data_IF_542947978794
#
_entry.id   IF_542947978794
#
_cell.length_a   1.000
_cell.length_b   1.000
_cell.length_c   1.000
_cell.angle_alpha   90.00
_cell.angle_beta   90.00
_cell.angle_gamma   90.00
#
_symmetry.space_group_name_H-M   'P 1'
#
loop_
_entity.id
_entity.type
_entity.pdbx_description
1 polymer ?
#
# COMPACT_ATOMS: atom_id res chain seq x y z
N UNK A 1 24.65 -31.10 -72.43
CA UNK A 1 23.87 -31.29 -71.56
C UNK A 1 23.73 -31.91 -69.85
N UNK A 2 23.91 -30.46 -69.48
CA UNK A 2 24.21 -30.47 -67.81
C UNK A 2 22.36 -30.70 -67.24
N UNK A 3 22.40 -31.80 -66.45
CA UNK A 3 21.10 -31.82 -65.44
C UNK A 3 20.55 -30.60 -64.34
N UNK A 4 19.89 -30.21 -64.41
CA UNK A 4 19.69 -29.45 -63.07
C UNK A 4 19.33 -29.87 -61.68
N UNK A 5 20.40 -29.97 -60.81
CA UNK A 5 20.42 -30.47 -59.35
C UNK A 5 19.17 -29.43 -59.04
N UNK A 6 18.15 -29.93 -58.59
CA UNK A 6 16.88 -29.72 -57.59
C UNK A 6 17.38 -29.14 -55.80
N UNK A 7 17.50 -28.22 -55.41
CA UNK A 7 17.38 -27.72 -54.36
C UNK A 7 16.06 -28.36 -53.59
N UNK A 8 16.45 -29.52 -52.52
CA UNK A 8 15.01 -29.48 -51.54
C UNK A 8 14.34 -28.49 -50.88
N UNK A 9 13.49 -28.23 -51.23
CA UNK A 9 13.31 -26.94 -50.55
C UNK A 9 13.46 -27.39 -48.26
N UNK A 10 14.22 -26.35 -48.26
CA UNK A 10 14.38 -26.20 -46.83
C UNK A 10 13.24 -26.32 -45.94
N UNK A 11 12.29 -27.85 -45.12
CA UNK A 11 10.92 -27.54 -44.22
C UNK A 11 11.46 -26.51 -43.01
N UNK A 12 10.45 -25.17 -43.63
CA UNK A 12 10.13 -24.66 -41.82
C UNK A 12 9.43 -25.85 -40.75
N UNK A 13 9.52 -27.18 -41.19
CA UNK A 13 8.62 -28.20 -40.21
C UNK A 13 8.91 -28.95 -39.44
N UNK A 14 10.37 -28.77 -38.74
CA UNK A 14 10.80 -29.48 -37.32
C UNK A 14 9.56 -28.79 -35.86
N UNK A 15 9.50 -27.67 -36.09
CA UNK A 15 9.26 -26.91 -34.68
C UNK A 15 8.06 -26.95 -34.76
N UNK A 16 7.09 -26.90 -35.60
CA UNK A 16 5.97 -27.11 -34.93
C UNK A 16 5.65 -28.88 -34.76
N UNK A 17 6.54 -29.90 -35.16
CA UNK A 17 5.82 -31.17 -34.84
C UNK A 17 6.21 -31.45 -33.74
N UNK A 18 7.12 -30.69 -33.10
CA UNK A 18 7.45 -30.98 -31.89
C UNK A 18 6.60 -30.50 -30.69
N UNK A 19 6.26 -29.34 -30.52
CA UNK A 19 5.17 -28.90 -29.84
C UNK A 19 3.88 -29.98 -30.07
N UNK A 20 3.39 -29.75 -31.14
CA UNK A 20 2.06 -31.27 -30.95
C UNK A 20 2.38 -32.29 -30.66
N UNK A 21 3.91 -32.87 -30.78
CA UNK A 21 4.18 -34.08 -30.18
C UNK A 21 3.70 -34.28 -28.40
N UNK A 22 4.36 -33.00 -27.83
CA UNK A 22 4.49 -32.72 -26.72
C UNK A 22 2.95 -32.39 -25.93
N UNK A 23 2.24 -31.83 -26.74
CA UNK A 23 1.28 -31.83 -26.41
C UNK A 23 0.39 -32.96 -26.49
N UNK A 24 0.33 -33.78 -26.98
CA UNK A 24 -0.16 -35.16 -27.41
C UNK A 24 0.32 -36.17 -26.67
N UNK A 25 2.03 -36.08 -25.78
CA UNK A 25 2.23 -36.69 -24.68
C UNK A 25 1.74 -36.73 -23.63
N UNK A 26 1.20 -35.46 -23.15
CA UNK A 26 0.81 -34.69 -22.19
C UNK A 26 -0.84 -35.16 -22.22
N UNK A 27 -1.43 -34.76 -23.02
CA UNK A 27 -2.89 -35.28 -23.63
C UNK A 27 -2.82 -37.42 -22.95
N UNK A 28 -1.89 -37.60 -23.79
CA UNK A 28 -2.14 -39.49 -24.06
C UNK A 28 -1.56 -39.43 -22.71
N UNK A 29 -0.91 -39.18 -21.88
CA UNK A 29 -0.72 -39.88 -20.67
C UNK A 29 -1.80 -39.54 -19.81
N UNK A 30 -2.83 -38.63 -19.53
CA UNK A 30 -3.93 -38.53 -19.05
C UNK A 30 -4.74 -39.56 -19.48
N UNK A 31 -5.34 -39.37 -20.73
CA UNK A 31 -6.03 -39.77 -21.37
C UNK A 31 -6.10 -41.80 -21.36
N UNK A 32 -5.00 -41.93 -22.03
CA UNK A 32 -4.43 -43.04 -21.90
C UNK A 32 -4.71 -43.90 -20.23
N UNK A 33 -3.77 -43.62 -19.15
CA UNK A 33 -4.15 -43.72 -17.50
C UNK A 33 -5.46 -43.99 -17.43
N UNK A 34 -6.32 -42.87 -17.43
CA UNK A 34 -7.81 -43.05 -17.55
C UNK A 34 -8.43 -43.93 -18.21
N UNK A 35 -8.22 -44.04 -19.03
CA UNK A 35 -8.99 -45.04 -19.56
C UNK A 35 -8.99 -46.39 -19.35
N UNK A 36 -7.44 -46.88 -19.13
CA UNK A 36 -6.83 -47.58 -18.67
C UNK A 36 -7.46 -48.22 -17.26
N UNK A 37 -7.03 -47.31 -15.97
CA UNK A 37 -7.82 -47.01 -14.75
C UNK A 37 -9.23 -47.57 -14.43
N UNK A 38 -10.07 -46.94 -15.87
CA UNK A 38 -11.39 -47.32 -15.65
C UNK A 38 -11.99 -48.67 -16.04
N UNK A 39 -10.66 -49.47 -17.06
CA UNK A 39 -11.03 -50.53 -17.58
C UNK A 39 -10.74 -51.56 -16.35
N UNK A 40 -9.71 -51.14 -15.42
CA UNK A 40 -9.65 -52.17 -14.35
C UNK A 40 -10.57 -52.10 -13.24
N UNK A 41 -11.17 -50.58 -12.59
CA UNK A 41 -12.52 -50.59 -12.17
C UNK A 41 -13.52 -51.49 -12.28
N UNK A 42 -13.62 -51.33 -13.56
CA UNK A 42 -14.78 -52.34 -14.25
C UNK A 42 -14.35 -53.76 -14.53
N UNK A 43 -13.79 -54.04 -13.47
CA UNK A 43 -13.37 -55.56 -13.50
C UNK A 43 -12.69 -56.25 -14.50
N UNK A 44 -12.07 -55.54 -15.72
CA UNK A 44 -11.05 -55.57 -16.70
C UNK A 44 -12.43 -56.10 -18.10
N UNK A 45 -13.55 -56.38 -17.68
CA UNK A 45 -14.96 -56.59 -18.21
C UNK A 45 -14.40 -55.66 -19.68
N UNK A 46 -15.39 -56.27 -21.33
CA UNK A 46 -15.28 -55.54 -21.88
C UNK A 46 -13.68 -55.39 -22.80
N UNK A 47 -13.95 -54.39 -23.77
CA UNK A 47 -12.35 -54.60 -24.91
C UNK A 47 -11.60 -53.81 -23.51
N UNK A 48 -10.46 -54.24 -24.14
CA UNK A 48 -9.22 -53.29 -23.63
C UNK A 48 -8.92 -52.18 -24.14
N UNK A 49 -8.89 -50.75 -23.72
CA UNK A 49 -9.05 -49.33 -24.38
C UNK A 49 -8.07 -49.14 -25.44
N UNK A 50 -6.57 -49.54 -25.14
CA UNK A 50 -5.71 -49.39 -25.79
C UNK A 50 -5.13 -50.56 -26.85
N UNK A 51 -5.47 -51.73 -26.93
CA UNK A 51 -5.66 -52.73 -28.04
C UNK A 51 -6.49 -52.75 -28.68
N UNK A 52 -5.97 -53.33 -30.03
CA UNK A 52 -6.51 -53.15 -31.33
C UNK A 52 -7.72 -54.20 -31.05
N UNK A 53 -8.99 -53.81 -30.76
CA UNK A 53 -9.97 -54.73 -30.51
C UNK A 53 -10.21 -55.66 -31.87
N UNK A 54 -9.64 -55.86 -32.66
CA UNK A 54 -9.83 -56.88 -33.69
C UNK A 54 -8.68 -58.45 -33.13
N UNK A 55 -8.45 -58.04 -32.82
CA UNK A 55 -6.87 -58.77 -32.41
C UNK A 55 -7.06 -59.76 -31.47
N UNK A 56 -6.33 -60.94 -30.64
CA UNK A 56 -6.24 -61.92 -29.69
C UNK A 56 -6.30 -61.29 -28.24
N UNK A 57 -5.96 -60.15 -28.04
CA UNK A 57 -5.39 -59.77 -26.36
C UNK A 57 -4.79 -61.03 -26.26
N UNK A 58 -3.13 -61.44 -26.59
CA UNK A 58 -2.30 -61.90 -26.61
C UNK A 58 -1.12 -60.90 -26.26
N UNK A 59 -0.14 -60.84 -25.41
CA UNK A 59 1.16 -60.26 -25.53
C UNK A 59 1.79 -60.69 -26.87
N UNK A 60 2.68 -59.39 -27.69
CA UNK A 60 3.22 -59.46 -28.64
C UNK A 60 2.04 -60.00 -29.90
N UNK A 61 1.18 -60.34 -29.84
CA UNK A 61 0.08 -60.52 -30.97
C UNK A 61 -0.66 -59.46 -30.95
N UNK A 62 -0.92 -58.61 -30.45
CA UNK A 62 -1.87 -57.38 -30.42
C UNK A 62 -1.38 -56.22 -30.39
N UNK A 63 -1.68 -55.36 -31.50
CA UNK A 63 -1.21 -54.29 -31.89
C UNK A 63 -1.43 -53.34 -31.04
N UNK A 64 -1.37 -52.28 -30.26
CA UNK A 64 -1.42 -51.07 -29.98
C UNK A 64 -1.99 -49.83 -30.46
N UNK A 65 -3.24 -49.50 -30.13
CA UNK A 65 -3.84 -48.69 -30.60
C UNK A 65 -3.50 -46.96 -30.49
N UNK A 66 -2.78 -47.18 -28.89
CA UNK A 66 -2.55 -45.80 -28.70
C UNK A 66 -1.15 -45.17 -29.56
N UNK A 67 -0.41 -46.06 -30.16
CA UNK A 67 -0.18 -45.87 -30.95
C UNK A 67 -0.15 -44.87 -32.80
N UNK A 68 -1.05 -45.26 -32.62
CA UNK A 68 -1.98 -44.60 -34.37
C UNK A 68 -1.92 -43.13 -34.46
N UNK A 69 -1.62 -42.61 -33.03
CA UNK A 69 -1.88 -41.19 -32.90
C UNK A 69 -0.52 -39.97 -32.66
N UNK A 70 0.43 -41.30 -33.41
CA UNK A 70 2.18 -40.45 -33.04
C UNK A 70 2.48 -40.79 -33.91
N UNK A 71 3.77 -39.65 -34.30
CA UNK A 71 4.56 -39.66 -35.76
C UNK A 71 5.49 -40.81 -35.74
N UNK A 72 6.19 -40.89 -34.27
CA UNK A 72 6.96 -41.62 -33.65
C UNK A 72 6.63 -42.74 -32.65
N UNK A 73 6.75 -43.93 -32.90
CA UNK A 73 5.60 -44.88 -31.86
C UNK A 73 6.52 -45.07 -30.59
N UNK A 74 7.92 -44.60 -30.80
CA UNK A 74 9.39 -44.98 -30.06
C UNK A 74 8.94 -43.98 -28.89
N UNK A 75 8.10 -42.64 -28.79
CA UNK A 75 7.70 -41.59 -28.23
C UNK A 75 6.57 -41.44 -26.88
N UNK A 76 5.61 -42.89 -27.85
CA UNK A 76 4.50 -43.48 -27.25
C UNK A 76 5.28 -44.44 -25.83
N UNK A 77 6.47 -45.02 -26.22
CA UNK A 77 6.79 -45.67 -24.86
C UNK A 77 7.05 -44.67 -23.42
N UNK A 78 7.55 -43.30 -23.56
CA UNK A 78 7.34 -42.70 -22.52
C UNK A 78 6.06 -42.73 -21.75
N UNK A 79 5.00 -42.86 -22.64
CA UNK A 79 3.40 -42.74 -22.26
C UNK A 79 3.21 -44.27 -21.72
N UNK A 80 3.36 -45.59 -22.24
CA UNK A 80 3.32 -46.58 -22.59
C UNK A 80 4.51 -47.51 -22.31
N UNK A 81 5.16 -48.08 -20.93
CA UNK A 81 6.43 -48.59 -21.26
C UNK A 81 5.80 -50.23 -21.55
N UNK A 82 4.85 -50.69 -21.46
CA UNK A 82 4.61 -51.99 -22.01
C UNK A 82 4.60 -51.80 -23.70
N UNK A 83 4.52 -51.10 -24.67
CA UNK A 83 4.96 -50.59 -25.94
C UNK A 83 6.11 -51.77 -26.33
N UNK A 84 6.15 -52.63 -27.08
CA UNK A 84 7.47 -53.79 -28.04
C UNK A 84 7.38 -53.16 -28.71
N UNK A 85 8.23 -53.45 -29.78
CA UNK A 85 8.83 -53.82 -30.90
C UNK A 85 8.75 -55.49 -32.21
N UNK A 86 7.85 -55.72 -32.00
CA UNK A 86 7.93 -57.44 -32.74
C UNK A 86 8.80 -57.70 -33.97
N UNK A 87 8.95 -58.72 -34.11
CA UNK A 87 10.26 -59.35 -35.51
C UNK A 87 9.89 -58.76 -36.44
N UNK A 88 8.78 -58.11 -36.77
CA UNK A 88 8.15 -58.04 -38.00
C UNK A 88 7.87 -56.34 -38.69
N UNK A 89 8.33 -56.15 -37.19
CA UNK A 89 8.87 -54.85 -37.21
C UNK A 89 7.84 -54.03 -36.80
N UNK A 90 6.42 -54.27 -36.55
CA UNK A 90 5.65 -53.67 -35.89
C UNK A 90 5.71 -53.49 -34.50
N UNK A 91 4.61 -52.47 -34.05
CA UNK A 91 4.58 -52.29 -32.84
C UNK A 91 3.14 -53.08 -32.08
N UNK A 92 3.23 -53.77 -31.03
CA UNK A 92 2.97 -54.85 -30.24
C UNK A 92 2.56 -54.24 -28.89
N UNK A 93 1.56 -54.45 -27.92
CA UNK A 93 1.57 -54.65 -26.46
C UNK A 93 2.42 -56.28 -25.80
N UNK A 94 3.63 -55.93 -25.37
CA UNK A 94 4.13 -57.03 -24.15
C UNK A 94 3.57 -57.56 -23.53
N UNK A 95 2.47 -57.32 -23.42
CA UNK A 95 1.51 -57.98 -22.31
C UNK A 95 0.08 -58.87 -23.12
N UNK A 96 -0.35 -59.27 -21.93
CA UNK A 96 -1.79 -59.69 -22.19
C UNK A 96 -3.16 -58.92 -21.06
N UNK A 97 -3.84 -58.92 -22.29
CA UNK A 97 -4.81 -57.50 -21.80
C UNK A 97 -5.48 -57.55 -20.13
N UNK A 98 -5.08 -59.00 -19.43
CA UNK A 98 -5.82 -59.07 -18.08
C UNK A 98 -4.19 -58.38 -17.58
N UNK A 99 -3.11 -58.10 -18.03
CA UNK A 99 -1.85 -57.27 -17.22
C UNK A 99 -1.91 -55.94 -18.12
N UNK A 100 -2.96 -55.46 -18.56
CA UNK A 100 -2.68 -53.59 -18.91
C UNK A 100 -2.88 -53.21 -17.72
N UNK A 101 -1.91 -52.47 -17.24
CA UNK A 101 -2.29 -51.22 -16.23
C UNK A 101 -1.55 -49.89 -16.35
N UNK A 102 -2.10 -48.89 -15.97
CA UNK A 102 -2.10 -47.73 -15.77
C UNK A 102 -0.16 -47.18 -15.23
N UNK A 103 0.07 -45.84 -15.69
CA UNK A 103 1.19 -45.84 -14.93
C UNK A 103 1.27 -44.45 -14.31
N UNK A 104 0.06 -44.01 -13.67
CA UNK A 104 0.20 -42.24 -13.12
C UNK A 104 1.09 -41.66 -12.29
N UNK A 105 2.58 -42.67 -11.73
CA UNK A 105 3.55 -42.40 -11.50
C UNK A 105 4.34 -41.60 -12.71
N UNK A 106 4.70 -42.35 -14.09
CA UNK A 106 4.85 -41.43 -15.00
C UNK A 106 4.59 -40.31 -15.31
N UNK A 107 3.00 -40.71 -15.65
CA UNK A 107 2.26 -39.33 -15.61
C UNK A 107 2.65 -38.06 -15.16
N UNK A 108 2.51 -38.25 -13.65
CA UNK A 108 2.93 -37.59 -12.63
C UNK A 108 4.28 -36.68 -12.73
N UNK A 109 5.49 -38.23 -12.74
CA UNK A 109 6.57 -37.01 -13.23
C UNK A 109 6.63 -36.36 -14.98
N UNK A 110 5.76 -36.34 -15.70
CA UNK A 110 6.50 -35.54 -16.94
C UNK A 110 5.29 -34.19 -16.71
N UNK A 111 3.79 -34.44 -16.01
CA UNK A 111 3.13 -33.06 -16.50
C UNK A 111 3.67 -32.48 -15.26
N UNK A 112 3.78 -32.96 -13.89
CA UNK A 112 4.35 -32.21 -12.88
C UNK A 112 5.74 -31.60 -12.67
N UNK A 113 6.22 -32.51 -12.87
CA UNK A 113 8.11 -32.08 -13.63
C UNK A 113 7.89 -30.76 -14.45
N UNK A 114 6.95 -31.24 -15.34
CA UNK A 114 7.15 -30.23 -16.44
C UNK A 114 6.42 -28.92 -15.65
N UNK A 115 5.75 -29.07 -15.32
CA UNK A 115 4.39 -27.68 -14.30
C UNK A 115 5.66 -27.09 -13.64
N UNK A 116 5.95 -27.75 -12.60
CA UNK A 116 7.11 -27.27 -11.51
C UNK A 116 8.71 -26.53 -12.57
N UNK A 117 9.00 -27.35 -13.30
CA UNK A 117 10.16 -26.61 -13.99
C UNK A 117 9.55 -25.25 -15.08
N UNK A 118 8.13 -25.32 -15.29
CA UNK A 118 7.78 -24.06 -16.19
C UNK A 118 7.56 -23.19 -14.94
N UNK A 119 6.63 -23.57 -14.05
CA UNK A 119 6.49 -22.46 -12.60
C UNK A 119 8.10 -22.06 -11.74
N UNK A 120 9.27 -22.83 -11.94
CA UNK A 120 10.75 -22.11 -11.60
C UNK A 120 11.16 -21.29 -12.69
N UNK A 121 11.02 -21.40 -13.94
CA UNK A 121 11.57 -20.64 -14.65
C UNK A 121 10.80 -19.64 -14.85
N UNK A 122 9.27 -19.45 -14.27
CA UNK A 122 8.80 -18.31 -14.65
C UNK A 122 8.87 -17.08 -13.28
N UNK A 123 9.21 -17.92 -12.16
CA UNK A 123 9.29 -17.33 -11.28
C UNK A 123 11.26 -16.92 -11.33
N UNK A 124 12.21 -17.12 -11.89
CA UNK A 124 12.99 -16.78 -12.00
C UNK A 124 12.98 -15.53 -13.05
N UNK A 125 12.31 -15.39 -13.98
CA UNK A 125 12.22 -14.48 -15.11
C UNK A 125 11.51 -13.25 -14.56
N UNK A 126 10.78 -13.68 -13.46
CA UNK A 126 9.73 -12.01 -12.63
C UNK A 126 11.23 -11.79 -11.34
N UNK A 127 11.64 -12.80 -10.98
CA UNK A 127 12.59 -12.16 -9.92
C UNK A 127 13.46 -11.35 -10.86
N UNK A 128 14.60 -12.02 -11.97
CA UNK A 128 15.74 -11.49 -12.52
C UNK A 128 14.89 -9.75 -12.91
N UNK A 129 13.62 -9.83 -13.71
CA UNK A 129 12.87 -8.83 -14.05
C UNK A 129 12.57 -7.41 -13.12
N UNK A 130 12.35 -8.21 -11.53
CA UNK A 130 12.49 -7.11 -10.03
C UNK A 130 13.09 -6.38 -9.97
N UNK A 131 14.51 -7.33 -10.19
CA UNK A 131 15.81 -6.95 -9.42
C UNK A 131 16.04 -5.91 -10.85
N UNK A 132 15.98 -6.36 -11.87
CA UNK A 132 16.34 -5.44 -13.07
C UNK A 132 15.78 -4.13 -12.69
N UNK A 133 14.36 -4.08 -12.76
CA UNK A 133 14.13 -2.21 -12.07
C UNK A 133 14.72 -2.20 -11.48
N UNK A 134 15.57 -2.47 -10.59
CA UNK A 134 15.64 -1.84 -9.17
C UNK A 134 15.19 -2.33 -7.62
N UNK A 135 14.14 -2.99 -7.97
CA UNK A 135 13.55 -3.63 -6.66
C UNK A 135 14.64 -4.34 -5.92
N UNK A 136 14.20 -4.47 -4.41
CA UNK A 136 15.49 -4.89 -3.59
C UNK A 136 15.03 -5.97 -2.88
N UNK A 137 13.85 -7.26 -4.41
CA UNK A 137 13.48 -8.37 -3.96
C UNK A 137 14.41 -9.30 -2.96
N UNK A 138 14.03 -10.56 -2.13
CA UNK A 138 14.03 -11.77 -1.97
C UNK A 138 13.53 -12.81 -3.30
N UNK A 139 14.08 -13.97 -3.30
CA UNK A 139 13.55 -14.87 -4.29
C UNK A 139 12.32 -15.44 -3.73
N UNK A 140 12.78 -15.68 -2.21
CA UNK A 140 11.49 -16.08 -1.55
C UNK A 140 10.50 -14.98 -1.55
N UNK A 141 10.55 -13.95 -1.45
CA UNK A 141 8.83 -13.14 -1.88
C UNK A 141 8.55 -13.04 -3.08
N UNK A 142 9.54 -13.53 -4.25
CA UNK A 142 8.17 -13.95 -5.53
C UNK A 142 7.70 -15.33 -5.36
N UNK A 143 8.31 -16.16 -5.29
CA UNK A 143 7.25 -17.32 -5.31
C UNK A 143 6.55 -17.92 -3.70
N UNK A 144 6.72 -17.65 -2.86
CA UNK A 144 6.02 -17.53 -1.79
C UNK A 144 5.09 -17.16 -1.22
N UNK A 145 3.56 -17.47 -1.84
CA UNK A 145 2.44 -15.87 -1.31
C UNK A 145 2.50 -15.46 -0.08
N UNK A 146 2.77 -15.91 1.03
CA UNK A 146 2.68 -15.44 2.17
C UNK A 146 3.42 -14.06 2.51
N UNK A 147 4.62 -14.39 1.39
CA UNK A 147 5.61 -13.43 1.78
C UNK A 147 5.11 -12.13 0.63
N UNK A 148 3.76 -12.06 -0.10
CA UNK A 148 3.20 -11.36 -0.95
C UNK A 148 3.25 -9.67 -0.45
N UNK A 149 2.68 -9.76 1.20
CA UNK A 149 2.20 -8.83 1.54
C UNK A 149 3.74 -7.71 1.98
N UNK A 150 4.81 -7.87 1.68
CA UNK A 150 6.00 -7.52 1.93
C UNK A 150 6.02 -6.51 0.98
N UNK A 151 5.49 -7.02 -0.37
CA UNK A 151 5.81 -6.11 -1.71
C UNK A 151 5.72 -4.98 -1.90
N UNK A 152 4.43 -4.28 -1.11
CA UNK A 152 4.12 -2.67 -0.83
C UNK A 152 5.23 -2.00 -0.20
N UNK A 153 5.88 -2.54 0.70
CA UNK A 153 6.60 -2.06 1.37
C UNK A 153 8.32 -1.87 0.78
N UNK A 154 8.48 -2.97 -0.09
CA UNK A 154 9.88 -3.03 -0.98
C UNK A 154 9.42 -1.89 -2.42
N UNK A 155 8.55 -1.74 -2.80
CA UNK A 155 8.27 -0.80 -3.62
C UNK A 155 7.96 0.84 -3.25
N UNK A 156 7.93 1.07 -1.90
CA UNK A 156 7.62 2.33 -0.94
C UNK A 156 9.13 2.86 -0.67
N UNK A 157 10.07 1.49 -0.56
CA UNK A 157 11.23 1.85 -0.24
C UNK A 157 11.98 2.23 -1.78
N UNK A 158 11.69 1.65 -2.75
CA UNK A 158 12.38 2.43 -3.68
C UNK A 158 11.57 3.66 -4.78
N UNK A 159 10.81 3.74 -4.17
CA UNK A 159 10.27 4.92 -4.30
C UNK A 159 11.20 6.16 -3.25
N UNK A 160 11.22 5.71 -2.37
CA UNK A 160 11.89 6.83 -1.18
C UNK A 160 13.40 7.12 -1.88
N UNK A 161 13.95 5.66 -2.21
CA UNK A 161 15.32 5.87 -2.15
C UNK A 161 15.93 6.82 -4.11
N UNK A 162 14.63 6.16 -5.08
CA UNK A 162 14.70 7.81 -5.97
C UNK A 162 14.27 9.09 -5.61
N UNK A 163 13.47 9.14 -4.96
CA UNK A 163 13.39 10.42 -4.09
C UNK A 163 14.39 10.94 -3.46
N UNK A 164 15.30 10.44 -2.95
CA UNK A 164 16.89 11.32 -1.96
C UNK A 164 17.90 11.49 -3.79
N UNK A 165 17.23 10.30 -4.46
CA UNK A 165 18.24 10.47 -5.70
C UNK A 165 18.00 11.98 -6.79
N UNK A 166 16.50 11.86 -7.11
CA UNK A 166 16.33 12.94 -7.87
C UNK A 166 16.35 14.25 -6.66
N UNK A 167 16.56 14.03 -5.52
CA UNK A 167 16.72 15.90 -4.75
C UNK A 167 18.16 15.87 -4.78
N UNK A 168 19.14 15.38 -4.38
CA UNK A 168 20.68 15.20 -3.94
C UNK A 168 20.51 15.66 -6.23
N UNK A 169 20.05 15.02 -7.33
CA UNK A 169 20.18 15.71 -8.06
C UNK A 169 19.42 17.50 -8.64
N UNK A 170 18.93 18.01 -7.52
CA UNK A 170 17.78 18.88 -7.58
C UNK A 170 16.91 19.12 -8.52
N UNK A 171 16.47 18.17 -8.73
CA UNK A 171 14.97 17.58 -9.08
C UNK A 171 14.08 17.86 -8.03
N UNK A 172 13.29 18.79 -7.75
CA UNK A 172 12.45 18.98 -6.44
C UNK A 172 11.02 18.04 -7.17
N UNK A 173 11.23 18.66 -8.43
CA UNK A 173 9.73 17.99 -8.73
C UNK A 173 9.71 16.22 -9.07
N UNK A 174 10.25 15.43 -9.74
CA UNK A 174 10.66 14.22 -9.80
C UNK A 174 11.09 13.71 -7.95
N UNK A 175 11.09 14.42 -7.04
CA UNK A 175 11.28 13.94 -5.71
C UNK A 175 9.95 13.84 -4.97
N UNK A 176 9.05 15.06 -5.46
CA UNK A 176 7.60 15.23 -5.08
C UNK A 176 7.14 14.01 -5.68
N UNK A 177 7.14 13.49 -6.89
CA UNK A 177 6.17 12.69 -7.76
C UNK A 177 7.03 10.99 -6.83
N UNK A 178 8.39 11.05 -6.72
CA UNK A 178 8.48 9.61 -5.56
C UNK A 178 8.18 9.83 -4.79
N UNK A 179 8.09 10.99 -4.29
CA UNK A 179 8.01 11.08 -2.23
C UNK A 179 6.50 10.63 -2.34
N UNK A 180 5.20 11.00 -3.15
CA UNK A 180 3.87 10.78 -3.11
C UNK A 180 3.89 9.21 -3.41
N UNK A 181 4.48 8.54 -4.46
CA UNK A 181 3.85 7.47 -4.37
C UNK A 181 4.64 6.61 -3.81
N UNK A 182 5.77 6.91 -3.00
CA UNK A 182 6.07 6.39 -1.94
C UNK A 182 4.91 6.18 -0.71
N UNK A 183 4.28 7.46 -0.41
CA UNK A 183 3.85 7.60 0.61
C UNK A 183 2.39 7.14 0.42
N UNK A 184 1.68 7.29 -0.73
CA UNK A 184 0.62 6.23 -1.27
C UNK A 184 0.20 4.68 -0.72
N UNK A 185 1.79 4.34 -1.18
CA UNK A 185 2.20 2.85 -1.26
C UNK A 185 2.38 2.24 0.49
N UNK A 186 2.63 2.94 1.28
CA UNK A 186 3.38 2.85 2.84
C UNK A 186 2.79 4.02 3.23
N UNK A 187 1.81 4.96 4.25
CA UNK A 187 1.49 5.96 4.52
C UNK A 187 1.97 6.03 6.04
N UNK A 188 3.90 5.69 5.93
CA UNK A 188 4.34 6.18 6.96
C UNK A 188 4.63 7.72 7.72
N UNK A 189 4.85 7.97 8.78
CA UNK A 189 4.91 9.03 9.44
C UNK A 189 6.21 10.02 8.71
N UNK A 190 7.07 9.55 8.88
CA UNK A 190 8.55 10.73 8.30
C UNK A 190 8.11 10.44 6.56
N UNK A 191 7.47 9.78 6.20
CA UNK A 191 7.84 10.01 4.45
C UNK A 191 6.26 11.28 3.98
N UNK A 192 5.71 10.97 5.00
CA UNK A 192 4.18 12.07 4.73
C UNK A 192 4.36 13.50 5.13
N UNK A 193 5.27 13.49 6.72
CA UNK A 193 5.91 14.34 7.01
C UNK A 193 6.88 15.85 5.73
N UNK A 194 8.17 14.60 6.02
CA UNK A 194 8.48 15.21 4.55
C UNK A 194 7.97 16.11 3.31
N UNK A 195 7.32 15.38 2.96
CA UNK A 195 6.27 15.53 1.50
C UNK A 195 5.13 16.92 1.84
N UNK A 196 4.64 16.57 2.80
CA UNK A 196 3.47 17.51 3.40
C UNK A 196 4.55 19.04 3.25
N UNK A 197 5.89 18.91 3.55
CA UNK A 197 6.86 19.98 4.03
C UNK A 197 7.00 20.75 2.46
N UNK A 198 7.78 19.51 2.26
CA UNK A 198 8.13 19.95 0.31
C UNK A 198 6.86 20.44 -0.36
N UNK A 199 5.65 20.23 -0.31
CA UNK A 199 4.74 20.63 -0.61
C UNK A 199 3.90 22.36 0.01
N UNK A 200 4.45 22.45 1.36
CA UNK A 200 3.82 23.57 1.55
C UNK A 200 4.05 25.11 0.61
N UNK A 201 5.75 25.06 0.04
CA UNK A 201 6.02 26.32 -0.74
C UNK A 201 4.87 26.35 -2.73
N UNK A 202 4.88 25.04 -2.93
CA UNK A 202 4.43 25.04 -4.06
C UNK A 202 2.92 24.37 -4.25
N UNK A 203 2.13 23.93 -3.29
CA UNK A 203 0.89 23.32 -3.26
C UNK A 203 0.29 23.21 -2.23
N UNK A 204 0.00 24.34 -1.31
CA UNK A 204 -0.36 24.37 0.23
C UNK A 204 -1.81 23.59 0.33
N UNK A 205 -2.79 23.37 -0.93
CA UNK A 205 -3.94 22.63 -0.29
C UNK A 205 -3.28 20.91 -0.15
N UNK A 206 -2.57 20.90 -0.72
CA UNK A 206 -1.98 19.00 -0.69
C UNK A 206 -1.12 18.99 0.21
N UNK A 207 -0.55 20.11 0.95
CA UNK A 207 0.62 20.51 1.93
C UNK A 207 -0.78 20.02 3.42
N UNK A 208 -2.16 20.41 3.25
CA UNK A 208 -2.86 20.41 4.49
C UNK A 208 -3.96 18.75 4.58
N UNK A 209 -4.31 18.37 3.44
CA UNK A 209 -4.48 17.46 2.74
C UNK A 209 -3.38 15.99 3.52
N UNK A 210 -1.98 16.35 3.35
CA UNK A 210 -0.86 15.18 3.60
C UNK A 210 -1.54 15.63 5.47
N UNK A 211 -1.06 16.64 5.64
CA UNK A 211 -0.99 16.92 7.49
C UNK A 211 -2.51 15.90 8.03
N UNK A 212 -3.69 16.48 7.77
CA UNK A 212 -4.49 15.98 8.14
C UNK A 212 -4.87 14.37 7.93
N UNK A 213 -4.60 13.85 7.13
CA UNK A 213 -4.19 12.05 6.76
C UNK A 213 -2.82 12.05 7.47
N UNK A 214 -1.96 12.89 7.58
CA UNK A 214 -1.25 12.34 9.21
C UNK A 214 -1.87 12.27 10.14
N UNK A 215 -2.53 13.18 10.87
CA UNK A 215 -3.23 13.69 11.85
C UNK A 215 -4.26 12.84 12.32
N UNK A 216 -4.99 12.06 11.14
CA UNK A 216 -5.89 10.92 11.35
C UNK A 216 -5.21 9.51 11.81
N UNK A 217 -3.85 8.97 10.58
CA UNK A 217 -2.99 8.26 10.98
C UNK A 217 -2.33 7.61 12.00
N UNK A 218 -2.02 8.83 12.37
CA UNK A 218 -0.89 8.58 13.57
C UNK A 218 -0.82 9.37 14.79
N UNK A 219 -1.95 8.95 15.65
CA UNK A 219 -2.66 9.97 16.69
C UNK A 219 -1.66 9.96 17.61
N UNK A 220 -0.43 9.13 17.69
CA UNK A 220 0.56 9.48 18.68
C UNK A 220 1.63 10.32 18.39
N UNK A 221 1.50 11.16 17.00
CA UNK A 221 2.41 11.83 16.42
C UNK A 221 1.51 13.24 16.49
N UNK A 222 0.42 13.34 17.03
CA UNK A 222 -0.45 14.43 17.04
C UNK A 222 0.01 16.03 17.24
N UNK A 223 1.22 15.97 19.03
CA UNK A 223 1.60 17.13 18.80
C UNK A 223 2.55 17.45 17.82
N UNK A 224 3.44 16.84 17.38
CA UNK A 224 4.71 17.42 16.61
C UNK A 224 3.85 17.80 15.18
N UNK A 225 2.43 16.39 14.70
CA UNK A 225 2.33 17.45 13.51
C UNK A 225 1.70 18.90 13.50
N UNK A 226 1.05 18.78 14.93
CA UNK A 226 -0.14 20.35 14.71
C UNK A 226 1.08 21.24 14.98
N UNK A 227 2.35 21.34 15.59
CA UNK A 227 3.61 22.41 15.33
C UNK A 227 4.29 22.28 14.33
N UNK A 228 3.97 21.32 13.51
CA UNK A 228 4.89 21.52 12.11
C UNK A 228 3.78 22.43 11.22
N UNK A 229 2.59 21.72 11.38
CA UNK A 229 1.39 22.55 10.31
C UNK A 229 1.44 23.71 10.70
N UNK A 230 0.98 24.12 12.01
CA UNK A 230 0.83 25.33 12.63
C UNK A 230 1.86 26.52 11.94
N UNK A 231 3.20 26.40 11.97
CA UNK A 231 4.62 26.93 11.49
C UNK A 231 3.95 27.30 10.13
N UNK A 232 3.74 26.42 9.44
CA UNK A 232 3.64 26.15 7.90
C UNK A 232 1.88 26.98 7.61
N UNK A 233 1.17 26.87 8.89
CA UNK A 233 -0.18 27.83 8.28
C UNK A 233 0.15 29.12 8.74
N UNK A 234 0.99 29.83 9.74
CA UNK A 234 1.48 31.14 10.15
C UNK A 234 2.27 31.66 9.03
N UNK A 235 2.77 31.13 8.19
CA UNK A 235 3.89 31.45 7.13
C UNK A 235 3.18 31.98 6.31
N UNK A 236 1.84 31.57 5.57
CA UNK A 236 1.13 31.63 4.89
C UNK A 236 -0.05 32.66 5.54
N UNK A 237 -0.41 32.94 6.72
CA UNK A 237 -1.26 33.81 6.93
C UNK A 237 -2.71 33.49 6.99
N UNK A 238 -2.76 31.55 6.67
CA UNK A 238 -4.21 30.54 6.62
C UNK A 238 -4.80 30.66 8.32
N UNK A 239 -5.30 31.69 8.55
CA UNK A 239 -6.02 32.08 9.67
C UNK A 239 -7.22 30.90 10.22
N UNK A 240 -8.05 31.00 9.53
CA UNK A 240 -8.91 29.73 8.80
C UNK A 240 -8.60 28.44 9.82
N UNK A 241 -7.34 27.79 9.12
CA UNK A 241 -6.47 27.05 9.32
C UNK A 241 -6.05 27.09 10.79
N UNK A 242 -5.21 27.21 11.33
CA UNK A 242 -4.93 27.79 12.55
C UNK A 242 -5.75 27.22 13.46
N UNK A 243 -7.42 28.23 13.46
CA UNK A 243 -8.01 28.54 14.42
C UNK A 243 -8.60 26.80 14.45
N UNK A 244 -8.80 26.02 13.16
CA UNK A 244 -9.51 24.50 13.46
C UNK A 244 -8.36 23.66 14.21
N UNK A 245 -7.09 23.83 13.73
CA UNK A 245 -5.97 23.10 13.88
C UNK A 245 -5.89 23.29 15.63
N UNK A 246 -5.96 24.55 16.07
CA UNK A 246 -5.69 24.62 17.36
C UNK A 246 -6.86 24.37 18.46
N UNK A 247 -7.97 24.43 17.67
CA UNK A 247 -9.48 23.86 18.57
C UNK A 247 -9.17 22.13 18.69
N UNK A 248 -9.14 21.88 17.57
CA UNK A 248 -8.79 20.39 17.79
C UNK A 248 -7.80 19.84 18.77
N UNK A 249 -6.79 21.02 18.92
CA UNK A 249 -5.36 20.31 20.00
C UNK A 249 -5.87 20.96 21.40
N UNK A 250 -6.52 22.09 21.30
CA UNK A 250 -7.63 21.86 22.95
C UNK A 250 -8.55 20.82 23.19
N UNK A 251 -9.05 20.31 21.92
CA UNK A 251 -10.05 19.11 22.67
C UNK A 251 -9.43 18.21 22.99
N UNK A 252 -8.19 18.20 22.54
CA UNK A 252 -7.67 16.53 23.00
C UNK A 252 -6.03 16.97 23.89
N UNK A 253 -6.15 17.92 24.78
CA UNK A 253 -5.61 18.45 25.54
C UNK A 253 -5.07 17.92 26.77
N UNK A 254 -6.51 17.48 27.15
CA UNK A 254 -6.70 16.94 28.54
C UNK A 254 -7.46 17.89 29.92
N UNK A 255 -7.06 17.86 30.79
CA UNK A 255 -7.97 18.62 31.71
C UNK A 255 -7.02 19.73 32.26
N UNK A 256 -5.98 20.27 31.27
CA UNK A 256 -5.26 21.89 31.34
C UNK A 256 -4.91 21.72 29.62
N UNK A 257 -5.64 23.11 29.61
CA UNK A 257 -5.19 23.64 28.31
C UNK A 257 -4.00 24.39 27.93
N UNK A 258 -3.43 23.59 27.11
CA UNK A 258 -1.73 24.10 26.54
C UNK A 258 -2.10 25.93 26.08
N UNK A 259 -1.46 26.80 26.81
CA UNK A 259 -1.72 28.35 26.50
C UNK A 259 -1.44 28.17 25.47
N UNK A 260 -0.46 28.00 25.09
CA UNK A 260 0.23 28.24 23.31
C UNK A 260 -1.20 27.79 22.39
N UNK A 261 -1.37 27.23 22.45
CA UNK A 261 -2.78 26.31 21.67
C UNK A 261 -3.96 27.29 21.87
N UNK A 262 -4.32 27.90 23.30
CA UNK A 262 -5.59 28.68 23.60
C UNK A 262 -4.84 29.98 22.49
N UNK A 263 -3.93 30.46 22.67
CA UNK A 263 -3.52 31.86 22.07
C UNK A 263 -3.60 31.22 20.65
N UNK A 264 -2.71 30.40 20.05
CA UNK A 264 -2.84 30.34 18.43
C UNK A 264 -4.43 30.44 18.10
N UNK A 265 -5.61 29.83 18.74
CA UNK A 265 -7.35 30.05 18.84
C UNK A 265 -7.28 31.32 18.95
N UNK A 266 -7.31 31.68 20.02
CA UNK A 266 -7.54 33.28 20.16
C UNK A 266 -7.44 34.17 19.30
N UNK A 267 -6.01 34.05 18.88
CA UNK A 267 -5.27 35.17 17.70
C UNK A 267 -6.33 34.85 16.24
N UNK A 268 -5.83 33.53 16.30
CA UNK A 268 -6.45 32.91 14.59
C UNK A 268 -7.55 33.80 14.59
N UNK A 269 -8.85 33.83 16.06
CA UNK A 269 -9.91 34.00 16.11
C UNK A 269 -10.42 35.45 15.66
N UNK A 270 -9.44 36.01 16.04
CA UNK A 270 -8.77 37.95 16.39
C UNK A 270 -8.96 37.87 14.72
N UNK A 271 -8.04 37.53 13.84
CA UNK A 271 -7.77 37.71 12.70
C UNK A 271 -8.32 37.41 11.98
N UNK A 272 -9.70 37.02 12.01
CA UNK A 272 -10.45 36.21 11.01
C UNK A 272 -11.90 37.18 11.57
N UNK A 273 -11.89 38.04 12.54
CA UNK A 273 -12.92 38.56 12.75
C UNK A 273 -14.56 38.49 13.21
N UNK A 274 -14.41 36.78 12.87
CA UNK A 274 -15.50 35.81 13.43
C UNK A 274 -15.73 34.88 14.50
N UNK A 275 -16.53 35.68 15.36
CA UNK A 275 -16.92 34.61 16.42
C UNK A 275 -17.35 33.38 16.45
N UNK A 276 -17.18 32.42 15.01
CA UNK A 276 -18.49 31.36 14.84
C UNK A 276 -17.13 30.13 15.23
N UNK A 277 -16.37 30.77 15.31
CA UNK A 277 -15.39 29.47 15.32
C UNK A 277 -15.30 28.93 17.16
N UNK A 278 -15.15 30.56 17.99
CA UNK A 278 -15.42 30.06 18.90
C UNK A 278 -16.58 30.15 19.42
N UNK A 279 -17.80 30.42 18.72
CA UNK A 279 -19.00 29.53 19.27
C UNK A 279 -18.96 27.88 18.94
N UNK A 280 -17.97 27.87 17.63
CA UNK A 280 -18.43 26.35 17.43
C UNK A 280 -17.44 25.45 18.62
N UNK A 281 -16.38 26.30 19.07
CA UNK A 281 -15.75 24.86 19.98
C UNK A 281 -16.35 25.47 21.28
N UNK A 282 -16.89 26.57 21.78
CA UNK A 282 -18.09 26.34 23.22
C UNK A 282 -18.99 24.99 22.82
N UNK A 283 -19.42 24.89 21.96
CA UNK A 283 -20.71 23.75 21.63
C UNK A 283 -20.30 22.04 21.78
N UNK A 284 -19.00 21.89 22.01
CA UNK A 284 -18.06 20.76 21.78
C UNK A 284 -17.93 20.52 23.26
N UNK A 285 -18.21 19.20 24.03
CA UNK A 285 -18.29 18.52 25.44
C UNK A 285 -17.01 18.61 25.97
N UNK A 286 -16.03 18.52 25.51
CA UNK A 286 -14.76 18.12 25.46
C UNK A 286 -13.90 19.74 25.95
N UNK A 287 -14.39 20.84 25.38
CA UNK A 287 -13.68 21.94 25.90
C UNK A 287 -13.26 21.69 27.45
N UNK A 288 -12.37 22.39 27.49
CA UNK A 288 -11.64 22.51 29.05
C UNK A 288 -12.00 23.36 29.71
N UNK A 289 -12.74 23.04 31.20
CA UNK A 289 -13.25 24.03 31.66
C UNK A 289 -12.89 25.52 32.14
N UNK A 290 -11.72 25.37 32.01
CA UNK A 290 -11.29 26.73 32.67
C UNK A 290 -10.84 27.73 31.25
N UNK A 291 -11.13 26.85 30.12
CA UNK A 291 -10.83 28.00 28.90
C UNK A 291 -12.19 29.08 28.56
N UNK A 292 -13.19 27.81 28.93
CA UNK A 292 -14.81 28.57 28.29
C UNK A 292 -14.97 29.97 29.15
N UNK A 293 -14.59 30.55 30.80
CA UNK A 293 -14.76 31.80 30.67
C UNK A 293 -13.96 32.89 29.59
N UNK A 294 -12.83 32.84 29.41
CA UNK A 294 -12.28 33.42 28.43
C UNK A 294 -12.97 33.06 26.69
N UNK A 295 -13.08 32.02 26.18
CA UNK A 295 -13.61 31.94 25.06
C UNK A 295 -15.29 32.85 25.09
N UNK A 296 -15.92 32.43 26.26
CA UNK A 296 -17.55 34.05 26.47
C UNK A 296 -16.98 35.36 26.54
N UNK A 297 -15.64 35.24 26.98
CA UNK A 297 -15.14 36.56 27.40
C UNK A 297 -14.78 37.51 25.73
N UNK A 298 -14.13 36.53 25.09
CA UNK A 298 -13.66 37.03 23.72
C UNK A 298 -14.76 36.82 22.72
N UNK A 299 -16.00 36.10 22.68
CA UNK A 299 -17.08 35.72 22.48
C UNK A 299 -17.58 36.86 22.36
N UNK A 300 -18.16 37.92 23.70
CA UNK A 300 -18.51 39.32 23.85
C UNK A 300 -17.82 39.94 23.46
N UNK A 301 -16.84 40.23 23.31
CA UNK A 301 -15.69 41.64 22.69
C UNK A 301 -16.63 41.83 21.08
N UNK A 302 -17.08 40.50 20.43
CA UNK A 302 -17.04 41.27 19.26
C UNK A 302 -18.31 41.58 18.72
N UNK A 303 -19.46 42.04 20.20
CA UNK A 303 -20.60 42.79 19.71
C UNK A 303 -20.49 44.18 20.46
N UNK A 304 -19.35 44.10 21.63
CA UNK A 304 -18.92 45.52 22.36
C UNK A 304 -18.54 46.73 21.58
N UNK A 305 -18.91 48.10 22.11
CA UNK A 305 -18.22 49.22 21.44
C UNK A 305 -16.68 49.00 22.15
N UNK A 306 -15.85 50.08 21.32
CA UNK A 306 -14.43 50.09 22.30
C UNK A 306 -14.35 50.08 23.77
N UNK A 307 -15.05 51.17 24.58
CA UNK A 307 -14.91 51.66 25.42
C UNK A 307 -15.92 50.39 26.75
N UNK A 308 -16.80 49.82 26.25
CA UNK A 308 -17.23 48.83 26.92
C UNK A 308 -16.26 47.37 26.80
N UNK A 309 -15.69 47.30 25.62
CA UNK A 309 -14.47 46.49 25.51
C UNK A 309 -13.78 46.12 26.51
N UNK A 310 -12.72 47.66 26.65
CA UNK A 310 -12.35 47.90 28.24
C UNK A 310 -12.55 47.81 29.23
N UNK A 311 -13.84 48.03 29.01
CA UNK A 311 -14.37 47.50 31.18
C UNK A 311 -14.50 46.25 30.98
N UNK A 312 -15.00 45.53 29.97
CA UNK A 312 -15.39 44.17 30.32
C UNK A 312 -13.86 43.10 30.49
N UNK A 313 -12.65 43.83 29.62
CA UNK A 313 -11.45 43.29 30.06
C UNK A 313 -10.65 43.43 31.51
N UNK A 314 -11.28 44.82 31.49
CA UNK A 314 -10.38 44.94 33.18
C UNK A 314 -11.34 44.41 33.86
N UNK A 315 -13.03 44.02 34.18
CA UNK A 315 -13.68 43.64 34.71
C UNK A 315 -13.08 41.79 34.80
N UNK A 316 -12.48 41.21 34.23
CA UNK A 316 -12.67 40.11 33.92
C UNK A 316 -10.85 39.82 34.40
N UNK A 317 -10.41 40.40 34.22
CA UNK A 317 -8.59 40.45 34.98
C UNK A 317 -8.77 40.54 36.53
N UNK A 318 -9.37 41.64 37.12
CA UNK A 318 -9.98 41.60 38.54
C UNK A 318 -10.45 40.19 38.96
N UNK A 319 -10.85 39.08 38.69
CA UNK A 319 -11.78 37.68 38.58
C UNK A 319 -10.99 36.66 38.42
N UNK A 320 -9.93 37.31 37.58
CA UNK A 320 -9.29 35.67 36.81
C UNK A 320 -8.35 35.35 37.92
N UNK A 321 -7.88 33.91 37.96
CA UNK A 321 -7.17 33.17 38.74
C UNK A 321 -6.16 32.66 37.75
N UNK A 322 -5.93 32.39 36.61
CA UNK A 322 -4.86 31.84 36.18
C UNK A 322 -3.96 32.51 35.17
N UNK A 323 -2.76 32.19 35.56
CA UNK A 323 -1.94 33.09 34.93
C UNK A 323 -2.07 33.95 33.16
N UNK A 324 -1.96 32.71 32.42
CA UNK A 324 -2.90 32.53 31.30
C UNK A 324 -3.84 33.42 30.74
N UNK A 325 -5.17 33.36 31.32
CA UNK A 325 -6.49 34.43 31.18
C UNK A 325 -5.33 36.06 31.70
N UNK A 326 -5.03 35.88 32.62
CA UNK A 326 -4.33 37.32 33.31
C UNK A 326 -3.56 38.04 31.83
N UNK A 327 -2.57 37.28 31.69
CA UNK A 327 -1.48 37.87 30.46
C UNK A 327 -2.44 37.77 29.22
N UNK A 328 -3.05 37.08 28.60
CA UNK A 328 -4.15 37.46 27.74
C UNK A 328 -4.91 38.67 27.82
N UNK A 329 -5.67 38.89 28.88
CA UNK A 329 -6.48 39.86 29.54
C UNK A 329 -5.28 41.20 28.83
N UNK A 330 -3.88 41.56 29.51
CA UNK A 330 -3.86 42.56 29.90
C UNK A 330 -2.96 42.65 28.07
N UNK A 331 -2.51 41.46 27.55
CA UNK A 331 -2.16 42.02 26.17
C UNK A 331 -3.28 42.71 25.27
N UNK A 332 -4.73 42.15 25.63
CA UNK A 332 -5.53 42.66 25.18
C UNK A 332 -5.86 44.39 25.14
N UNK A 333 -5.85 44.85 26.45
CA UNK A 333 -6.01 46.05 26.95
C UNK A 333 -4.57 46.65 26.18
N UNK A 334 -3.30 46.28 26.38
CA UNK A 334 -2.47 46.82 25.43
C UNK A 334 -2.98 47.00 24.07
N UNK A 335 -3.11 46.41 23.35
CA UNK A 335 -3.86 46.29 21.78
C UNK A 335 -5.06 47.00 21.53
N UNK A 336 -5.59 47.49 22.69
CA UNK A 336 -6.85 48.38 22.52
C UNK A 336 -6.25 49.97 22.83
N UNK A 337 -5.05 49.79 23.64
CA UNK A 337 -4.17 51.24 23.72
C UNK A 337 -4.51 51.41 24.93
N UNK A 338 -5.14 51.02 26.22
CA UNK A 338 -5.67 50.87 27.39
C UNK A 338 -4.42 50.56 28.45
N UNK A 339 -3.63 51.10 28.22
CA UNK A 339 -2.08 50.72 29.23
C UNK A 339 -2.41 51.70 30.66
N UNK A 340 -3.42 52.05 30.75
CA UNK A 340 -3.48 53.02 31.99
C UNK A 340 -4.80 52.32 32.85
N UNK A 341 -5.55 50.54 32.55
CA UNK A 341 -6.17 50.15 33.13
C UNK A 341 -5.09 49.16 33.32
N UNK A 342 -4.18 48.52 32.75
CA UNK A 342 -2.88 47.49 33.08
C UNK A 342 -2.38 47.56 34.12
N UNK A 343 -1.80 49.08 34.86
CA UNK A 343 -0.80 49.36 35.68
C UNK A 343 -1.65 49.03 37.03
N UNK A 344 -2.69 49.41 37.09
CA UNK A 344 -3.21 49.47 38.46
C UNK A 344 -3.76 48.02 38.88
N UNK A 345 -3.86 47.02 37.67
CA UNK A 345 -4.07 45.63 37.62
C UNK A 345 -3.00 44.64 38.15
N UNK A 346 -2.03 45.56 37.43
CA UNK A 346 -0.63 45.09 37.69
C UNK A 346 -0.20 44.57 39.75
N UNK A 347 -0.75 45.59 39.75
CA UNK A 347 -0.04 46.24 41.52
C UNK A 347 -1.27 45.55 42.51
N UNK A 348 -2.21 44.83 41.58
CA UNK A 348 -3.64 44.40 42.32
C UNK A 348 -3.41 43.13 43.25
N UNK A 349 -3.73 42.56 44.49
CA UNK A 349 -3.41 41.79 45.45
C UNK A 349 -3.95 40.48 44.99
N UNK A 350 -3.92 39.29 44.17
CA UNK A 350 -4.41 38.38 43.71
C UNK A 350 -4.27 38.07 42.39
N UNK A 351 -3.62 38.81 41.70
CA UNK A 351 -2.88 38.69 40.00
C UNK A 351 -1.76 37.94 40.27
N UNK A 352 -1.12 36.89 39.66
CA UNK A 352 -0.39 35.73 39.71
C UNK A 352 0.43 35.78 38.23
N UNK A 353 1.33 36.29 38.22
CA UNK A 353 1.82 35.91 36.95
C UNK A 353 3.33 35.25 36.67
N UNK A 354 3.06 34.16 35.80
CA UNK A 354 4.78 33.64 35.85
C UNK A 354 5.62 34.30 35.58
N UNK A 355 6.85 34.31 36.16
CA UNK A 355 8.32 34.83 35.60
C UNK A 355 8.71 34.98 34.61
N UNK A 356 8.28 34.28 33.92
CA UNK A 356 8.27 33.83 32.68
C UNK A 356 6.88 35.45 31.75
N UNK A 357 6.02 35.23 32.19
CA UNK A 357 5.37 36.18 31.42
C UNK A 357 5.17 37.96 32.10
N UNK A 358 5.84 37.88 33.18
CA UNK A 358 6.32 39.08 33.99
C UNK A 358 7.43 39.83 32.99
N UNK A 359 8.78 39.12 32.18
CA UNK A 359 8.91 39.11 31.52
C UNK A 359 8.90 39.68 29.94
N UNK A 360 7.99 39.41 29.60
CA UNK A 360 7.49 39.36 28.43
C UNK A 360 6.11 41.26 28.24
N UNK A 361 5.52 41.14 29.13
CA UNK A 361 4.83 42.58 29.40
C UNK A 361 6.23 43.94 29.74
#
# INVERSE_FOLDING_TARGET
MTSPSAKRPRSVRPVFGWLTDTLRLGWGALYWNTRKSLHIVRGRRGRCPCQIASDSGRAMETGCEGVLGYRSPVRFRTVCPLLARRADGNWACSVNTENVRPFWGRAFALLGGGALSLAFIASLAVFALLRGIGYEVRYTQVVWPPAWGEFRQIQADYYLARARESRAAGDISASLLHLSNAYELNHDYRTGMLLAQLWQAGQPLLSDQTYTRLFTDHPEKRPEISQAWYRALLARGDFGAIQRVAGERLLHSGPTPSAAWSQAFLFASRQLGDPSGIARLLEEPEVPRTLIPLLNLERSLYVLGPTERADALAAAAGRSLDPFTTYHVFQRLLEERRADLVLPLLTSPGVTLDDRENARL
#
